data_IF_231272686466
#
_entry.id   IF_231272686466
#
_cell.length_a   1.000
_cell.length_b   1.000
_cell.length_c   1.000
_cell.angle_alpha   90.00
_cell.angle_beta   90.00
_cell.angle_gamma   90.00
#
_symmetry.space_group_name_H-M   'P 1'
#
loop_
_entity.id
_entity.type
_entity.pdbx_description
1 polymer ?
#
# COMPACT_ATOMS: atom_id res chain seq x y z
N UNK A 1 -31.05 -3.78 -3.44
CA UNK A 1 -32.02 -3.02 -3.06
C UNK A 1 -31.95 -0.98 -3.21
N UNK A 2 -32.94 -0.42 -3.79
CA UNK A 2 -31.88 1.03 -4.00
C UNK A 2 -32.01 1.70 -2.61
N UNK A 3 -30.70 2.41 -2.38
CA UNK A 3 -30.52 2.52 -0.99
C UNK A 3 -30.09 4.54 -1.02
N UNK A 4 -31.46 5.50 -2.00
CA UNK A 4 -30.45 6.47 -2.23
C UNK A 4 -30.49 7.19 -0.92
N UNK A 5 -30.75 6.72 0.41
CA UNK A 5 -30.31 7.84 1.23
C UNK A 5 -28.84 7.96 1.84
N UNK A 6 -28.77 7.12 2.03
CA UNK A 6 -27.40 6.48 2.72
C UNK A 6 -26.30 7.46 1.11
N UNK A 7 -26.83 6.61 0.26
CA UNK A 7 -25.49 7.60 -1.42
C UNK A 7 -26.00 8.68 -0.84
N UNK A 8 -27.02 9.89 -0.66
CA UNK A 8 -27.07 10.98 -0.47
C UNK A 8 -26.32 11.66 0.53
N UNK A 9 -26.14 11.22 1.83
CA UNK A 9 -25.61 11.00 2.84
C UNK A 9 -24.47 11.16 2.72
N UNK A 10 -23.38 9.83 1.94
CA UNK A 10 -22.44 10.06 1.69
C UNK A 10 -22.25 11.30 0.99
N UNK A 11 -22.55 11.46 -0.29
CA UNK A 11 -21.98 12.99 -1.33
C UNK A 11 -22.02 13.91 -0.11
N UNK A 12 -22.82 14.32 0.33
CA UNK A 12 -22.91 15.40 0.72
C UNK A 12 -21.89 15.66 2.09
N UNK A 13 -21.58 14.39 3.15
CA UNK A 13 -20.56 14.57 3.85
C UNK A 13 -19.68 14.71 2.70
N UNK A 14 -19.44 14.05 2.35
CA UNK A 14 -17.60 14.06 1.27
C UNK A 14 -17.77 15.70 0.64
N UNK A 15 -18.79 16.30 0.23
CA UNK A 15 -18.66 17.04 -0.13
C UNK A 15 -18.49 18.43 0.97
N UNK A 16 -19.23 18.40 2.02
CA UNK A 16 -19.08 19.23 3.49
C UNK A 16 -17.69 19.20 3.50
N UNK A 17 -16.97 18.08 3.82
CA UNK A 17 -15.19 18.09 4.29
C UNK A 17 -14.87 18.76 3.26
N UNK A 18 -14.92 18.39 1.80
CA UNK A 18 -14.29 19.56 0.95
C UNK A 18 -14.52 20.53 0.86
N UNK A 19 -15.66 21.02 1.00
CA UNK A 19 -16.08 22.79 1.06
C UNK A 19 -14.83 23.06 2.77
N UNK A 20 -15.35 22.55 3.67
CA UNK A 20 -14.44 23.06 5.02
C UNK A 20 -12.92 23.03 4.80
N UNK A 21 -11.98 22.54 3.77
CA UNK A 21 -10.66 22.41 4.16
C UNK A 21 -10.09 23.42 2.94
N UNK A 22 -11.34 23.82 1.80
CA UNK A 22 -10.59 24.96 0.82
C UNK A 22 -11.72 26.37 1.07
N UNK A 23 -12.31 26.42 2.12
CA UNK A 23 -13.39 27.55 2.26
C UNK A 23 -13.17 27.90 3.88
N UNK A 24 -12.56 29.01 4.35
CA UNK A 24 -11.40 29.06 5.77
C UNK A 24 -13.07 30.08 6.30
N UNK A 25 -14.36 29.52 6.74
CA UNK A 25 -15.41 29.86 7.37
C UNK A 25 -15.38 28.77 8.52
N UNK A 26 -15.57 29.38 9.52
CA UNK A 26 -15.81 29.02 11.32
C UNK A 26 -16.56 27.35 11.62
N UNK A 27 -18.04 27.85 10.54
CA UNK A 27 -18.75 26.74 11.15
C UNK A 27 -18.46 25.35 9.86
N UNK A 28 -18.04 25.93 8.41
CA UNK A 28 -17.48 24.79 7.65
C UNK A 28 -16.36 23.78 8.29
N UNK A 29 -14.85 24.95 8.70
CA UNK A 29 -14.16 24.05 9.24
C UNK A 29 -14.37 23.38 10.79
N UNK A 30 -15.26 24.21 11.34
CA UNK A 30 -15.47 22.99 12.54
C UNK A 30 -16.56 22.16 11.97
N UNK A 31 -17.23 21.93 11.08
CA UNK A 31 -18.21 20.57 10.52
C UNK A 31 -16.76 19.54 9.49
N UNK A 32 -15.86 20.20 9.21
CA UNK A 32 -15.02 19.26 8.66
C UNK A 32 -14.45 18.55 9.59
N UNK A 33 -14.07 19.26 10.86
CA UNK A 33 -12.93 18.66 11.42
C UNK A 33 -13.82 17.85 12.76
N UNK A 34 -15.39 17.92 12.64
CA UNK A 34 -15.75 17.04 13.37
C UNK A 34 -15.86 15.85 12.19
N UNK A 35 -16.29 15.90 11.37
CA UNK A 35 -16.27 14.55 10.06
C UNK A 35 -15.35 14.12 10.03
N UNK A 36 -13.72 14.59 10.29
CA UNK A 36 -12.30 14.04 10.14
C UNK A 36 -12.44 13.34 11.68
N UNK A 37 -12.37 13.53 12.56
CA UNK A 37 -12.63 13.11 13.88
C UNK A 37 -13.18 11.71 14.15
N UNK A 38 -14.76 11.84 13.40
CA UNK A 38 -16.10 10.52 13.47
C UNK A 38 -15.20 9.64 11.95
N UNK A 39 -14.46 10.08 11.18
CA UNK A 39 -13.64 9.06 10.20
C UNK A 39 -12.64 8.59 11.00
N UNK A 40 -11.76 8.99 11.67
CA UNK A 40 -10.61 8.44 12.77
C UNK A 40 -10.69 7.79 13.47
N UNK A 41 -12.29 8.23 14.06
CA UNK A 41 -12.85 7.36 15.02
C UNK A 41 -13.17 5.37 14.45
N UNK A 42 -13.92 5.80 13.11
CA UNK A 42 -14.22 4.19 12.50
C UNK A 42 -13.28 4.34 12.05
N UNK A 43 -12.31 4.56 11.68
CA UNK A 43 -11.07 3.95 11.00
C UNK A 43 -9.89 3.32 11.49
N UNK A 44 -10.69 3.54 13.17
CA UNK A 44 -9.44 2.88 14.18
C UNK A 44 -10.46 1.66 14.83
N UNK A 45 -12.15 1.74 14.83
CA UNK A 45 -12.97 0.62 14.98
C UNK A 45 -12.33 -0.36 14.16
N UNK A 46 -12.62 0.47 12.78
CA UNK A 46 -12.44 -0.96 11.78
C UNK A 46 -11.35 -1.76 11.56
N UNK A 47 -10.14 -1.04 12.32
CA UNK A 47 -9.03 -1.58 12.11
C UNK A 47 -8.80 -2.89 13.38
N UNK A 48 -9.50 -2.83 14.37
CA UNK A 48 -10.33 -3.32 15.48
C UNK A 48 -11.09 -4.82 15.01
N UNK A 49 -11.69 -4.47 14.23
CA UNK A 49 -12.53 -5.55 13.22
C UNK A 49 -11.79 -6.05 12.28
N UNK A 50 -11.00 -5.58 12.16
CA UNK A 50 -9.92 -6.02 10.53
C UNK A 50 -9.14 -7.09 11.70
N UNK A 51 -8.60 -6.62 13.34
CA UNK A 51 -7.92 -7.55 13.67
C UNK A 51 -8.59 -9.06 13.98
N UNK A 52 -9.41 -9.06 14.87
CA UNK A 52 -10.74 -9.77 15.35
C UNK A 52 -10.75 -10.56 14.16
N UNK A 53 -11.51 -9.89 13.05
CA UNK A 53 -11.52 -10.84 11.37
C UNK A 53 -9.95 -11.84 11.17
N UNK A 54 -8.98 -11.41 11.38
CA UNK A 54 -8.28 -11.64 11.16
C UNK A 54 -8.16 -12.78 11.87
N UNK A 55 -7.86 -13.00 13.69
CA UNK A 55 -7.60 -13.94 14.51
C UNK A 55 -8.82 -14.58 14.21
N UNK A 56 -10.25 -14.40 14.27
CA UNK A 56 -10.89 -15.41 13.97
C UNK A 56 -10.82 -16.45 13.08
N UNK A 57 -10.17 -16.06 11.74
CA UNK A 57 -10.10 -16.88 10.95
C UNK A 57 -9.13 -17.72 11.09
N UNK A 58 -7.65 -17.49 11.84
CA UNK A 58 -6.58 -18.42 12.00
C UNK A 58 -7.02 -19.20 13.30
N UNK A 59 -7.85 -18.88 14.01
CA UNK A 59 -8.21 -19.33 15.00
C UNK A 59 -9.50 -20.67 14.81
N UNK A 60 -10.24 -20.16 13.79
CA UNK A 60 -10.87 -21.49 13.20
C UNK A 60 -10.19 -22.51 12.40
N UNK A 61 -9.16 -22.01 11.32
CA UNK A 61 -8.13 -23.10 10.95
C UNK A 61 -7.38 -23.72 11.59
N UNK A 62 -7.39 -23.44 12.84
CA UNK A 62 -6.37 -24.06 13.93
C UNK A 62 -6.87 -24.90 14.60
N UNK A 63 -8.39 -24.84 14.90
CA UNK A 63 -9.50 -25.65 15.82
C UNK A 63 -9.97 -26.84 14.65
N UNK A 64 -9.79 -26.31 13.37
CA UNK A 64 -10.70 -27.42 12.21
C UNK A 64 -10.11 -28.94 12.15
N UNK A 65 -11.38 -29.62 12.05
CA UNK A 65 -11.29 -31.12 12.06
C UNK A 65 -10.02 -32.02 11.22
N UNK A 66 -10.10 -30.84 9.83
CA UNK A 66 -9.28 -31.68 8.23
C UNK A 66 -8.45 -30.09 8.01
N UNK A 67 -7.31 -30.18 8.09
CA UNK A 67 -6.47 -28.97 7.77
C UNK A 67 -6.06 -28.27 8.42
N UNK A 68 -5.70 -28.74 9.72
CA UNK A 68 -5.41 -27.84 10.85
C UNK A 68 -3.64 -27.46 10.47
N UNK A 69 -3.87 -25.90 10.13
CA UNK A 69 -3.05 -25.17 9.94
C UNK A 69 -1.92 -24.85 10.97
N UNK A 70 -0.54 -25.57 11.10
CA UNK A 70 -0.01 -25.25 12.13
C UNK A 70 1.25 -23.94 11.95
N UNK A 71 1.18 -23.25 11.02
CA UNK A 71 1.24 -21.81 10.86
C UNK A 71 0.36 -20.91 11.36
N UNK A 72 -1.01 -20.93 11.05
CA UNK A 72 -1.63 -20.43 12.00
C UNK A 72 -1.70 -20.10 13.46
N UNK A 73 -1.46 -21.40 14.07
CA UNK A 73 -1.04 -21.74 15.19
C UNK A 73 0.19 -20.83 16.01
N UNK A 74 1.06 -20.35 14.76
CA UNK A 74 2.08 -20.13 15.39
C UNK A 74 1.98 -18.12 15.25
N UNK A 75 1.17 -18.01 13.98
CA UNK A 75 0.73 -16.74 14.19
C UNK A 75 -0.06 -16.10 15.39
N UNK A 76 -1.08 -16.60 15.61
CA UNK A 76 -1.63 -16.27 17.20
C UNK A 76 -0.80 -16.16 18.16
N UNK A 77 0.13 -17.63 18.49
CA UNK A 77 1.21 -17.14 19.69
C UNK A 77 1.64 -15.83 19.51
N UNK A 78 2.44 -15.70 18.00
CA UNK A 78 3.35 -14.41 17.82
C UNK A 78 2.60 -13.40 18.52
N UNK A 79 1.69 -13.36 17.64
CA UNK A 79 0.66 -11.86 17.79
C UNK A 79 0.30 -12.13 19.30
N UNK A 80 0.07 -12.49 20.13
CA UNK A 80 -0.28 -12.49 21.50
C UNK A 80 0.64 -12.31 22.39
N UNK A 81 1.83 -12.66 22.39
CA UNK A 81 3.52 -12.33 22.57
C UNK A 81 3.73 -11.03 22.32
N UNK A 82 3.90 -10.88 20.87
CA UNK A 82 4.38 -9.30 20.61
C UNK A 82 2.72 -8.33 21.29
N UNK A 83 1.88 -8.33 21.24
CA UNK A 83 0.72 -7.85 21.70
C UNK A 83 1.35 -7.22 23.12
N UNK A 84 1.13 -8.70 24.03
CA UNK A 84 1.31 -8.22 25.51
C UNK A 84 2.47 -7.62 25.81
N UNK A 85 3.61 -7.99 24.86
CA UNK A 85 4.97 -7.29 25.44
C UNK A 85 4.77 -5.39 24.96
N UNK A 86 3.82 -5.04 23.87
CA UNK A 86 3.63 -3.99 23.65
C UNK A 86 2.65 -3.24 24.46
N UNK A 87 1.72 -3.91 25.58
CA UNK A 87 1.00 -3.09 26.28
C UNK A 87 2.13 -3.24 27.79
N UNK A 88 2.84 -3.67 28.11
CA UNK A 88 3.86 -3.71 29.02
C UNK A 88 4.88 -2.20 28.78
N UNK A 89 5.71 -2.54 27.59
CA UNK A 89 6.67 -1.83 26.93
C UNK A 89 6.18 -0.75 26.82
N UNK A 90 5.00 -0.75 26.01
CA UNK A 90 4.35 0.75 25.27
C UNK A 90 5.01 0.55 23.81
N UNK A 91 4.12 0.95 23.12
CA UNK A 91 4.44 1.17 21.61
C UNK A 91 5.31 2.08 21.06
N UNK A 92 5.96 2.90 21.91
CA UNK A 92 7.21 3.74 21.40
C UNK A 92 8.52 3.47 22.20
N UNK A 93 8.34 1.62 22.78
CA UNK A 93 9.53 1.63 23.38
C UNK A 93 11.36 0.97 22.11
N UNK A 94 12.13 1.37 21.49
CA UNK A 94 12.63 0.77 20.77
C UNK A 94 12.77 -1.08 20.53
N UNK A 95 12.74 -1.66 21.56
CA UNK A 95 12.72 -3.17 21.38
C UNK A 95 11.41 -3.59 21.23
N UNK A 96 9.98 -2.74 20.79
CA UNK A 96 9.13 -3.04 20.58
C UNK A 96 8.63 -3.03 19.23
N UNK A 97 9.50 -1.51 18.53
CA UNK A 97 9.58 -1.39 17.07
C UNK A 97 10.51 -2.00 16.44
N UNK A 98 11.79 -2.54 17.31
CA UNK A 98 12.41 -3.81 16.24
C UNK A 98 11.79 -5.04 16.10
N UNK A 99 11.11 -5.44 16.94
CA UNK A 99 10.00 -6.75 16.78
C UNK A 99 9.32 -6.29 15.70
N UNK A 100 8.57 -5.16 15.54
CA UNK A 100 7.85 -4.89 15.05
C UNK A 100 8.26 -4.77 13.58
N UNK A 101 9.13 -4.75 13.16
CA UNK A 101 10.08 -3.77 11.80
C UNK A 101 10.48 -5.39 11.56
N UNK A 102 11.30 -6.49 12.50
CA UNK A 102 11.82 -7.60 11.96
C UNK A 102 10.57 -8.64 11.29
N UNK A 103 9.23 -7.97 11.95
CA UNK A 103 8.25 -8.71 11.50
C UNK A 103 8.01 -8.13 10.17
N UNK A 104 7.66 -6.95 9.82
CA UNK A 104 7.47 -6.32 8.72
C UNK A 104 8.52 -6.89 7.57
N UNK A 105 9.72 -6.16 7.72
CA UNK A 105 10.36 -6.03 6.30
C UNK A 105 10.86 -7.20 5.63
N UNK A 106 10.29 -8.25 6.76
CA UNK A 106 10.71 -10.12 5.85
C UNK A 106 9.10 -9.71 5.04
N UNK A 107 8.11 -9.51 5.08
CA UNK A 107 6.52 -9.92 4.36
C UNK A 107 6.77 -8.56 3.45
N UNK A 108 7.28 -7.75 3.83
CA UNK A 108 7.51 -6.41 2.53
C UNK A 108 8.55 -7.16 1.28
N UNK A 109 9.57 -7.29 2.05
CA UNK A 109 10.28 -8.20 1.39
C UNK A 109 9.84 -9.23 0.06
N UNK A 110 9.16 -10.22 1.03
CA UNK A 110 8.59 -11.20 0.31
C UNK A 110 7.77 -10.51 -0.71
N UNK A 111 6.68 -10.05 -0.80
CA UNK A 111 6.00 -9.51 -1.39
C UNK A 111 6.25 -8.54 -2.58
N UNK A 112 7.51 -7.77 -2.39
CA UNK A 112 8.55 -7.17 -3.79
C UNK A 112 9.27 -8.61 -4.37
N UNK A 113 9.45 -10.05 -3.76
CA UNK A 113 9.67 -10.86 -4.56
C UNK A 113 9.00 -11.87 -5.18
N UNK A 114 7.35 -11.28 -4.74
CA UNK A 114 6.36 -12.24 -5.79
C UNK A 114 5.84 -10.79 -7.21
N UNK A 115 6.66 -9.56 -6.49
CA UNK A 115 6.17 -8.88 -7.46
C UNK A 115 7.12 -9.02 -8.61
N UNK A 116 8.52 -8.90 -8.55
CA UNK A 116 9.43 -9.08 -8.95
C UNK A 116 9.63 -10.88 -10.09
N UNK A 117 9.10 -11.21 -9.62
CA UNK A 117 8.67 -12.68 -10.22
C UNK A 117 7.44 -12.36 -11.15
N UNK A 118 6.47 -12.01 -10.66
CA UNK A 118 5.31 -11.28 -11.35
C UNK A 118 5.36 -10.73 -12.86
N UNK A 119 6.56 -9.69 -12.75
CA UNK A 119 7.09 -8.90 -13.46
C UNK A 119 7.80 -9.55 -14.43
N UNK A 120 8.97 -10.33 -14.17
CA UNK A 120 9.52 -11.31 -15.08
C UNK A 120 9.12 -11.65 -15.45
N UNK A 121 7.96 -12.15 -15.52
CA UNK A 121 6.89 -13.35 -16.57
C UNK A 121 6.39 -12.33 -17.45
N UNK A 122 6.13 -11.15 -16.59
CA UNK A 122 5.27 -9.64 -17.66
C UNK A 122 6.28 -9.79 -18.66
N UNK A 123 7.63 -9.26 -18.61
CA UNK A 123 8.54 -9.06 -19.09
C UNK A 123 8.41 -10.31 -20.36
N UNK A 124 9.07 -11.29 -19.85
CA UNK A 124 9.32 -12.49 -20.99
C UNK A 124 7.88 -12.62 -21.55
N UNK A 125 6.77 -12.62 -21.35
CA UNK A 125 5.05 -12.71 -22.15
C UNK A 125 5.26 -11.65 -23.23
N UNK A 126 5.99 -10.79 -23.02
CA UNK A 126 5.80 -8.76 -23.59
C UNK A 126 6.60 -9.65 -25.03
N UNK A 127 7.74 -10.32 -24.55
CA UNK A 127 9.12 -10.23 -25.46
C UNK A 127 8.38 -10.92 -26.82
N UNK A 128 7.73 -12.49 -25.89
CA UNK A 128 7.48 -13.93 -27.15
C UNK A 128 6.32 -12.98 -27.57
N UNK A 129 5.83 -12.15 -27.63
CA UNK A 129 3.86 -12.14 -28.03
C UNK A 129 4.32 -10.77 -29.15
N UNK A 130 4.70 -9.64 -28.94
CA UNK A 130 4.65 -8.20 -29.15
C UNK A 130 6.10 -8.49 -29.70
N UNK A 131 6.78 -8.77 -31.33
CA UNK A 131 7.75 -8.17 -31.76
C UNK A 131 7.93 -6.55 -32.33
N UNK A 132 7.36 -5.59 -31.42
CA UNK A 132 7.34 -4.34 -31.86
C UNK A 132 8.52 -3.50 -31.38
N UNK A 133 8.41 -2.24 -31.92
CA UNK A 133 9.50 -1.36 -31.41
C UNK A 133 9.55 -1.15 -29.96
N UNK A 134 7.98 -1.22 -29.44
CA UNK A 134 8.29 -1.05 -27.80
C UNK A 134 8.85 -2.09 -26.83
N UNK A 135 8.64 -3.26 -27.62
CA UNK A 135 9.50 -4.52 -27.26
C UNK A 135 10.65 -4.78 -26.99
N UNK A 136 11.74 -3.96 -27.99
CA UNK A 136 13.03 -3.75 -28.22
C UNK A 136 13.04 -2.63 -26.89
N UNK A 137 12.71 -1.60 -27.23
CA UNK A 137 12.70 -0.44 -26.29
C UNK A 137 13.30 -1.02 -24.72
N UNK A 138 11.60 -1.63 -24.18
CA UNK A 138 12.01 -2.33 -22.55
C UNK A 138 13.05 -3.14 -22.74
N UNK A 139 13.37 -4.05 -23.78
CA UNK A 139 14.85 -4.83 -23.73
C UNK A 139 15.57 -3.74 -23.84
N UNK A 140 16.03 -3.10 -24.61
CA UNK A 140 17.38 -2.27 -24.10
C UNK A 140 17.37 -1.48 -22.40
N UNK A 141 16.19 -1.18 -22.53
CA UNK A 141 16.14 -0.23 -20.64
C UNK A 141 16.19 -1.41 -19.79
N UNK A 142 15.48 -2.44 -19.64
CA UNK A 142 15.73 -3.36 -18.57
C UNK A 142 17.48 -3.71 -18.68
N UNK A 143 17.27 -4.23 -20.01
CA UNK A 143 19.38 -4.86 -20.28
C UNK A 143 20.04 -3.48 -18.85
N UNK A 144 20.37 -2.06 -19.79
CA UNK A 144 20.75 -1.13 -19.06
C UNK A 144 20.56 -0.85 -17.28
N UNK A 145 19.37 -0.97 -17.02
CA UNK A 145 19.02 -0.93 -15.33
C UNK A 145 19.61 -1.86 -15.15
N UNK A 146 19.70 -3.40 -15.58
CA UNK A 146 20.05 -4.09 -14.91
C UNK A 146 21.59 -4.59 -14.27
N UNK A 147 22.14 -3.78 -15.66
CA UNK A 147 23.71 -3.51 -15.55
C UNK A 147 24.39 -2.54 -14.35
N UNK A 148 23.25 -1.32 -14.42
CA UNK A 148 23.50 -0.31 -13.30
C UNK A 148 22.66 -0.78 -11.97
N UNK A 149 22.06 -1.88 -11.91
CA UNK A 149 21.65 -1.84 -10.51
C UNK A 149 22.68 -3.30 -9.78
N UNK A 150 23.27 -3.47 -11.18
CA UNK A 150 24.16 -4.63 -10.30
C UNK A 150 25.57 -4.37 -10.06
N UNK A 151 25.76 -2.86 -9.83
CA UNK A 151 27.11 -2.39 -9.60
C UNK A 151 28.13 -2.58 -10.37
N UNK A 152 28.31 -2.93 -11.65
CA UNK A 152 29.39 -3.51 -12.29
C UNK A 152 29.65 -1.91 -12.68
N UNK A 153 29.13 -0.95 -13.06
CA UNK A 153 29.50 0.27 -13.33
C UNK A 153 30.17 1.24 -12.28
N UNK A 154 30.29 0.40 -11.22
CA UNK A 154 30.70 1.67 -9.98
C UNK A 154 32.13 1.63 -9.74
N UNK A 155 33.01 0.89 -10.46
CA UNK A 155 34.47 1.16 -11.01
C UNK A 155 34.88 1.96 -11.86
N UNK A 156 33.64 2.78 -12.67
CA UNK A 156 33.91 3.69 -13.44
C UNK A 156 33.71 4.95 -12.71
N UNK A 157 33.07 4.83 -11.61
CA UNK A 157 32.54 6.36 -10.60
C UNK A 157 33.92 7.45 -10.72
N UNK A 158 35.22 7.20 -11.16
CA UNK A 158 36.24 7.91 -10.88
C UNK A 158 36.19 8.92 -11.63
N UNK A 159 35.54 8.89 -13.03
CA UNK A 159 35.51 9.77 -13.79
C UNK A 159 34.50 11.15 -14.03
N UNK A 160 34.88 11.82 -13.64
CA UNK A 160 33.78 13.10 -13.37
C UNK A 160 32.01 13.35 -13.87
N UNK A 161 32.23 13.23 -15.08
CA UNK A 161 31.62 13.03 -16.21
C UNK A 161 30.41 11.71 -16.22
N UNK A 162 31.51 10.87 -16.04
CA UNK A 162 30.70 9.39 -15.72
C UNK A 162 29.43 9.31 -14.93
N UNK A 163 29.90 9.85 -14.03
CA UNK A 163 29.42 9.88 -12.02
C UNK A 163 27.96 10.80 -12.56
N UNK A 164 28.49 11.96 -13.03
CA UNK A 164 27.17 12.21 -13.15
C UNK A 164 25.83 12.03 -13.69
N UNK A 165 26.56 11.24 -15.38
CA UNK A 165 25.10 10.47 -15.81
C UNK A 165 25.12 9.10 -15.29
N UNK A 166 25.89 8.72 -14.35
CA UNK A 166 25.33 7.68 -13.66
C UNK A 166 24.55 8.04 -12.59
N UNK A 167 24.58 8.98 -11.81
CA UNK A 167 23.64 9.33 -11.10
C UNK A 167 22.31 9.71 -11.59
N UNK A 168 22.22 10.68 -12.71
CA UNK A 168 21.17 11.26 -13.46
C UNK A 168 20.52 9.69 -13.99
N UNK A 169 20.70 8.88 -13.71
CA UNK A 169 20.10 7.37 -14.88
C UNK A 169 19.61 6.69 -13.54
N UNK A 170 20.81 6.43 -12.45
CA UNK A 170 20.19 6.42 -11.04
C UNK A 170 18.64 6.70 -10.51
N UNK A 171 18.98 8.06 -11.05
CA UNK A 171 17.22 8.64 -10.44
C UNK A 171 15.92 8.24 -11.08
N UNK A 172 16.01 7.88 -12.03
CA UNK A 172 14.79 7.43 -12.81
C UNK A 172 14.12 6.18 -12.11
N UNK A 173 14.78 4.88 -11.79
CA UNK A 173 13.75 4.07 -11.24
C UNK A 173 13.31 4.58 -9.97
N UNK A 174 13.69 5.72 -8.95
CA UNK A 174 13.62 6.36 -7.87
C UNK A 174 11.99 7.42 -8.45
N UNK A 175 12.48 7.67 -9.62
CA UNK A 175 11.10 8.59 -10.04
C UNK A 175 9.93 8.12 -10.62
N UNK A 176 10.53 6.43 -11.07
CA UNK A 176 9.66 5.58 -11.48
C UNK A 176 8.42 5.07 -10.54
N UNK A 177 9.12 4.80 -9.14
CA UNK A 177 8.56 4.37 -7.95
C UNK A 177 7.55 5.55 -7.43
N UNK A 178 8.54 6.98 -7.29
CA UNK A 178 7.48 7.81 -7.17
C UNK A 178 6.11 7.98 -8.22
N UNK A 179 6.17 7.98 -9.38
CA UNK A 179 5.35 7.90 -10.29
C UNK A 179 3.62 6.40 -10.29
N UNK A 180 4.75 5.50 -9.56
CA UNK A 180 3.99 4.38 -8.68
C UNK A 180 2.40 4.84 -7.48
N UNK A 181 3.35 5.61 -6.68
CA UNK A 181 2.59 6.43 -5.76
C UNK A 181 1.62 7.67 -6.09
N UNK A 182 1.97 8.22 -7.01
CA UNK A 182 1.24 9.42 -7.59
C UNK A 182 0.01 8.24 -8.40
N UNK A 183 0.24 7.32 -9.28
CA UNK A 183 -0.63 6.70 -9.46
C UNK A 183 -1.20 6.07 -8.58
N UNK A 184 -1.35 5.42 -7.56
CA UNK A 184 -1.88 4.89 -6.66
C UNK A 184 -2.26 5.97 -5.68
N UNK A 185 -2.16 6.90 -5.46
CA UNK A 185 -2.88 8.17 -5.25
C UNK A 185 -4.32 8.63 -6.18
N UNK A 186 -3.34 8.89 -6.98
CA UNK A 186 -5.05 9.29 -8.04
C UNK A 186 -5.61 8.17 -8.27
N UNK A 187 -5.21 7.04 -8.24
CA UNK A 187 -6.23 5.94 -8.13
C UNK A 187 -7.17 6.26 -6.48
N UNK A 188 -6.78 6.17 -5.94
CA UNK A 188 -7.59 6.24 -4.94
C UNK A 188 -8.29 7.54 -4.49
N UNK A 189 -7.65 8.79 -5.00
CA UNK A 189 -8.88 10.16 -5.72
C UNK A 189 -10.15 9.87 -6.52
N UNK A 190 -9.90 8.65 -7.44
CA UNK A 190 -10.55 8.29 -8.46
C UNK A 190 -11.99 8.23 -8.14
N UNK A 191 -11.29 6.71 -6.96
CA UNK A 191 -12.82 5.95 -6.39
C UNK A 191 -13.31 6.87 -5.64
N UNK A 192 -12.94 7.66 -4.75
CA UNK A 192 -13.59 8.80 -3.92
C UNK A 192 -14.45 9.87 -4.64
N UNK A 193 -13.71 10.03 -5.79
CA UNK A 193 -14.66 10.83 -6.44
C UNK A 193 -15.80 10.60 -7.45
N UNK A 194 -15.20 9.07 -7.67
CA UNK A 194 -16.77 8.62 -8.49
C UNK A 194 -17.82 8.09 -7.54
N UNK A 195 -17.70 8.34 -5.98
CA UNK A 195 -18.11 8.01 -4.83
C UNK A 195 -19.20 9.41 -4.65
N UNK A 196 -18.42 10.28 -4.68
CA UNK A 196 -19.13 12.04 -4.46
C UNK A 196 -19.42 12.21 -5.50
N UNK A 197 -19.74 11.56 -7.01
CA UNK A 197 -20.32 11.90 -8.03
C UNK A 197 -21.73 10.90 -8.24
N UNK A 198 -21.68 10.14 -6.97
CA UNK A 198 -22.89 9.11 -7.25
C UNK A 198 -22.91 7.80 -8.06
N UNK A 199 -21.69 8.17 -9.17
CA UNK A 199 -21.29 6.84 -9.86
C UNK A 199 -21.25 5.60 -9.55
N UNK A 200 -20.39 5.46 -8.31
CA UNK A 200 -19.95 4.01 -7.62
C UNK A 200 -20.78 4.51 -6.11
N UNK A 201 -22.13 3.85 -5.63
CA UNK A 201 -22.57 3.46 -4.44
C UNK A 201 -22.82 2.00 -4.00
N UNK A 202 -21.71 2.24 -3.11
CA UNK A 202 -20.94 0.81 -2.32
C UNK A 202 -22.14 0.60 -0.97
N UNK A 203 -23.09 1.27 -0.75
CA UNK A 203 -24.11 1.29 0.24
C UNK A 203 -25.37 0.37 -0.69
N UNK A 204 -25.23 0.00 -1.60
CA UNK A 204 -26.81 -0.75 -2.59
C UNK A 204 -26.67 -2.20 -2.38
N UNK A 205 -26.98 -2.74 -1.04
CA UNK A 205 -26.85 -3.95 -1.19
C UNK A 205 -28.02 -3.82 -1.40
#
# INVERSE_FOLDING_TARGET
MRAPLSTAIAIGAGVLTLLGFFIPIEALTSMHSLLIEWAVLLAGVAGLVAIVHLLSVHWRKMTASHNRSVTSAFLLVAFGITFAAGMVLKPGHPTIQKIVTHIQVPIEASLMGVLAISLTVAAIRLFQRRGGWMSVLFAVSAFVFLILGSGFLSSFANIPVLKDLLAAVNSLPVAGARGILIGVALGSLTTGLRVLLGTDRPYSG
#
